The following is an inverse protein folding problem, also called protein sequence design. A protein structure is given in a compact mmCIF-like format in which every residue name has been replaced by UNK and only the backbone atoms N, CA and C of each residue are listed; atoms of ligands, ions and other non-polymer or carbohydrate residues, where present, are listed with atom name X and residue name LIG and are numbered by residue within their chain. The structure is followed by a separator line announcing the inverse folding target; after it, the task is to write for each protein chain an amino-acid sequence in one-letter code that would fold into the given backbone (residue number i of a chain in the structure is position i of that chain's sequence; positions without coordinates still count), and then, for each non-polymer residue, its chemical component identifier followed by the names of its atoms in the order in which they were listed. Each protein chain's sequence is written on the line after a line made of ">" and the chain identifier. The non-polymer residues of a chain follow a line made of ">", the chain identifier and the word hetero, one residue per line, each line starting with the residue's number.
data_IF_845841266411
#
_entry.id   IF_845841266411
#
_cell.length_a   1.000
_cell.length_b   1.000
_cell.length_c   1.000
_cell.angle_alpha   90.00
_cell.angle_beta   90.00
_cell.angle_gamma   90.00
#
_symmetry.space_group_name_H-M   'P 1'
#
loop_
_entity.id
_entity.type
_entity.pdbx_description
1 polymer ?
#
# COMPACT_ATOMS: atom_id res chain seq x y z
N UNK A 1 -12.57 26.37 -6.84
CA UNK A 1 -11.83 27.06 -8.43
C UNK A 1 -11.47 27.80 -8.27
N UNK A 2 -12.77 29.48 -8.62
CA UNK A 2 -12.71 30.50 -8.93
C UNK A 2 -11.40 30.85 -7.94
N UNK A 3 -11.30 30.36 -6.74
CA UNK A 3 -10.16 31.19 -5.99
C UNK A 3 -8.86 30.65 -6.19
N UNK A 4 -9.03 29.72 -6.71
CA UNK A 4 -7.54 29.02 -7.17
C UNK A 4 -6.77 30.06 -8.27
N UNK A 5 -8.06 30.18 -9.23
CA UNK A 5 -8.19 31.23 -10.35
C UNK A 5 -7.17 32.35 -10.19
N UNK A 6 -8.06 33.08 -8.97
CA UNK A 6 -7.29 34.33 -8.08
C UNK A 6 -5.91 34.29 -8.02
N UNK A 7 -6.02 32.96 -7.32
CA UNK A 7 -4.19 32.88 -6.70
C UNK A 7 -3.44 32.83 -8.00
N UNK A 8 -3.60 31.88 -8.70
CA UNK A 8 -3.26 32.05 -10.35
C UNK A 8 -2.88 33.05 -11.00
N UNK A 9 -4.05 34.45 -11.00
CA UNK A 9 -4.16 35.57 -12.08
C UNK A 9 -2.60 36.84 -10.45
N UNK A 10 -3.17 36.52 -9.26
CA UNK A 10 -2.60 36.90 -8.61
C UNK A 10 -0.44 37.05 -8.68
N UNK A 11 -0.79 35.66 -8.95
CA UNK A 11 0.94 35.32 -9.10
C UNK A 11 1.61 35.71 -11.00
N UNK A 12 0.62 35.67 -11.39
CA UNK A 12 0.79 36.06 -13.26
C UNK A 12 0.79 38.10 -12.86
N UNK A 13 0.21 38.44 -12.46
CA UNK A 13 0.37 40.13 -12.06
C UNK A 13 1.42 40.47 -11.85
N UNK A 14 1.88 39.36 -10.66
CA UNK A 14 3.40 40.15 -9.91
C UNK A 14 4.89 39.93 -10.52
N UNK A 15 4.27 38.60 -11.95
CA UNK A 15 5.68 38.32 -12.52
C UNK A 15 5.38 38.92 -14.33
N UNK A 16 4.38 39.65 -14.32
CA UNK A 16 4.25 39.81 -15.56
C UNK A 16 4.87 41.02 -15.90
N UNK A 17 5.68 41.56 -17.03
CA UNK A 17 6.33 42.35 -17.44
C UNK A 17 5.72 42.95 -18.76
N UNK A 18 5.17 44.47 -18.57
CA UNK A 18 4.85 44.89 -20.19
C UNK A 18 5.88 45.45 -20.84
N UNK A 19 7.19 45.48 -20.73
CA UNK A 19 8.02 45.77 -22.17
C UNK A 19 7.92 44.87 -22.96
N UNK A 20 7.65 43.26 -22.96
CA UNK A 20 7.65 42.43 -23.55
C UNK A 20 6.44 42.01 -24.59
N UNK A 21 5.36 43.85 -24.87
CA UNK A 21 4.09 43.74 -25.31
C UNK A 21 3.48 42.64 -25.88
N UNK A 22 3.05 41.50 -24.46
CA UNK A 22 2.15 40.69 -24.43
C UNK A 22 1.39 40.78 -23.71
N UNK A 23 -0.39 41.02 -24.39
CA UNK A 23 -1.55 41.38 -23.26
C UNK A 23 -1.50 40.83 -22.07
N UNK A 24 -1.53 41.36 -20.78
CA UNK A 24 -1.81 40.70 -19.82
C UNK A 24 -2.62 39.24 -19.25
N UNK A 25 -3.64 39.21 -20.08
CA UNK A 25 -4.59 37.81 -20.00
C UNK A 25 -3.77 36.89 -20.66
N UNK A 26 -3.24 37.10 -21.62
CA UNK A 26 -3.13 35.79 -22.72
C UNK A 26 -1.94 35.44 -21.88
N UNK A 27 -0.99 36.41 -20.48
CA UNK A 27 -0.10 36.05 -20.09
C UNK A 27 -0.43 35.16 -18.88
N UNK A 28 -1.76 35.94 -18.39
CA UNK A 28 -2.25 35.78 -17.00
C UNK A 28 -3.12 33.78 -17.22
N UNK A 29 -3.78 33.65 -18.81
CA UNK A 29 -4.36 32.42 -18.61
C UNK A 29 -3.52 31.02 -18.11
N UNK A 30 -2.12 31.42 -18.20
CA UNK A 30 -1.79 30.31 -18.61
C UNK A 30 -1.72 29.69 -17.00
N UNK A 31 -0.85 30.43 -15.82
CA UNK A 31 -0.98 30.95 -14.69
C UNK A 31 -2.06 30.06 -13.88
N UNK A 32 -3.49 30.82 -14.65
CA UNK A 32 -4.98 30.72 -13.97
C UNK A 32 -4.63 28.89 -14.17
N UNK A 33 -5.07 28.84 -14.95
CA UNK A 33 -4.90 27.27 -15.48
C UNK A 33 -4.08 26.19 -14.83
N UNK A 34 -2.52 26.79 -15.06
CA UNK A 34 -1.30 26.03 -13.88
C UNK A 34 -2.22 25.78 -12.52
N UNK A 35 -2.69 26.67 -11.59
CA UNK A 35 -3.39 26.56 -10.43
C UNK A 35 -4.47 25.89 -10.12
N UNK A 36 -5.24 25.83 -11.43
CA UNK A 36 -6.89 25.45 -11.52
C UNK A 36 -6.08 23.96 -11.42
N UNK A 37 -5.76 23.12 -12.58
CA UNK A 37 -5.15 22.11 -12.82
C UNK A 37 -4.69 21.41 -10.89
N UNK A 38 -3.41 22.09 -11.07
CA UNK A 38 -2.65 22.00 -9.97
C UNK A 38 -3.99 21.22 -8.79
N UNK A 39 -4.42 22.82 -7.97
CA UNK A 39 -5.82 22.04 -7.06
C UNK A 39 -6.11 21.08 -7.39
N UNK A 40 -6.86 20.87 -8.67
CA UNK A 40 -7.75 19.65 -9.17
C UNK A 40 -6.94 18.48 -9.01
N UNK A 41 -6.03 18.12 -9.23
CA UNK A 41 -4.94 16.73 -9.36
C UNK A 41 -4.27 16.74 -7.55
N UNK A 42 -4.30 18.09 -6.81
CA UNK A 42 -4.23 17.64 -5.29
C UNK A 42 -5.84 17.40 -4.24
N UNK A 43 -6.93 17.56 -5.13
CA UNK A 43 -8.42 17.25 -4.24
C UNK A 43 -9.56 16.95 -5.28
N UNK A 44 -8.75 16.13 -5.92
CA UNK A 44 -9.80 15.14 -6.93
C UNK A 44 -10.03 14.05 -5.70
N UNK A 45 -9.52 13.66 -4.78
CA UNK A 45 -9.60 12.51 -3.81
C UNK A 45 -9.36 12.71 -2.44
N UNK A 46 -9.68 12.37 -1.42
CA UNK A 46 -9.74 12.37 -0.08
C UNK A 46 -8.45 12.21 0.13
N UNK A 47 -8.03 10.84 -0.33
CA UNK A 47 -6.82 9.86 -0.22
C UNK A 47 -6.01 11.08 -1.20
N UNK A 48 -4.81 11.58 -0.79
CA UNK A 48 -3.77 12.54 -1.36
C UNK A 48 -2.49 11.66 -1.97
N UNK A 49 -2.21 10.98 -2.90
CA UNK A 49 -1.03 10.85 -3.44
C UNK A 49 -0.10 11.54 -4.49
N UNK A 50 0.88 11.19 -4.06
CA UNK A 50 1.95 12.50 -5.44
C UNK A 50 1.55 11.55 -6.76
N UNK A 51 1.98 12.25 -7.83
CA UNK A 51 1.01 12.44 -9.32
C UNK A 51 2.49 12.48 -10.02
N UNK A 52 3.01 11.39 -10.80
CA UNK A 52 3.96 11.43 -11.83
C UNK A 52 3.67 12.37 -12.88
N UNK A 53 4.55 12.52 -13.77
CA UNK A 53 4.05 13.37 -14.97
C UNK A 53 3.42 12.90 -15.62
N UNK A 54 3.88 11.30 -16.08
CA UNK A 54 2.76 9.93 -16.71
C UNK A 54 1.51 10.07 -16.06
N UNK A 55 1.05 10.10 -14.76
CA UNK A 55 0.11 10.20 -14.27
C UNK A 55 -0.86 11.49 -14.57
N UNK A 56 -0.42 12.57 -14.46
CA UNK A 56 -0.41 13.80 -15.08
C UNK A 56 -1.21 13.66 -16.27
N UNK A 57 -0.50 13.52 -17.04
CA UNK A 57 -1.05 13.46 -18.47
C UNK A 57 -2.17 12.40 -18.95
N UNK A 58 -2.00 11.40 -18.18
CA UNK A 58 -3.42 10.60 -17.98
C UNK A 58 -4.85 11.14 -17.22
N UNK A 59 -4.54 11.76 -16.41
CA UNK A 59 -5.76 12.38 -15.15
C UNK A 59 -6.38 13.56 -16.08
N UNK A 60 -5.82 14.42 -17.21
CA UNK A 60 -6.65 15.10 -17.88
C UNK A 60 -7.31 14.65 -18.94
N UNK A 61 -6.40 13.53 -19.82
CA UNK A 61 -6.92 12.57 -21.00
C UNK A 61 -7.85 11.18 -21.44
N UNK A 62 -7.34 11.08 -19.86
CA UNK A 62 -7.71 9.61 -19.94
C UNK A 62 -9.37 9.16 -20.56
N UNK A 63 -9.82 10.26 -19.65
CA UNK A 63 -11.43 10.27 -19.71
C UNK A 63 -11.88 10.10 -21.21
N UNK A 64 -11.51 11.47 -21.60
CA UNK A 64 -11.67 11.79 -22.81
C UNK A 64 -11.42 10.57 -24.02
N UNK A 65 -10.02 10.03 -23.78
CA UNK A 65 -9.73 8.87 -24.56
C UNK A 65 -10.59 7.80 -24.79
N UNK A 66 -10.94 7.37 -23.65
CA UNK A 66 -12.20 5.95 -23.23
C UNK A 66 -13.34 6.71 -23.57
N UNK A 67 -13.56 7.47 -23.71
CA UNK A 67 -15.02 7.96 -24.35
C UNK A 67 -14.85 8.15 -26.21
N UNK A 68 -13.81 8.58 -26.88
CA UNK A 68 -13.55 7.98 -28.21
C UNK A 68 -13.11 6.73 -28.56
N UNK A 69 -12.84 6.28 -27.74
CA UNK A 69 -12.25 4.59 -27.82
C UNK A 69 -13.85 3.87 -27.27
N UNK A 70 -14.88 4.31 -26.64
CA UNK A 70 -15.95 3.29 -26.67
C UNK A 70 -16.78 4.07 -27.86
N UNK A 71 -16.59 5.06 -28.14
CA UNK A 71 -17.54 5.37 -29.84
C UNK A 71 -17.06 4.68 -31.24
N UNK A 72 -15.54 4.37 -31.44
CA UNK A 72 -15.42 3.40 -32.06
C UNK A 72 -15.57 1.90 -32.22
N UNK A 73 -15.88 2.16 -30.93
CA UNK A 73 -16.11 -0.08 -30.66
C UNK A 73 -17.62 -0.04 -30.42
N UNK A 74 -18.55 0.47 -31.42
CA UNK A 74 -19.79 0.92 -31.33
C UNK A 74 -20.88 -1.13 -31.45
N UNK A 75 -19.85 -1.93 -31.94
CA UNK A 75 -20.02 -3.29 -32.07
C UNK A 75 -19.52 -4.73 -31.16
N UNK A 76 -19.17 -4.07 -30.08
CA UNK A 76 -18.63 -4.79 -29.24
C UNK A 76 -19.77 -5.00 -27.72
N UNK A 77 -20.43 -5.98 -27.83
CA UNK A 77 -21.42 -6.08 -26.53
C UNK A 77 -20.23 -6.01 -24.78
N UNK A 78 -19.95 -5.24 -24.90
CA UNK A 78 -19.12 -5.28 -23.41
C UNK A 78 -19.67 -4.02 -22.75
N UNK A 79 -20.93 -3.91 -21.82
CA UNK A 79 -21.15 -2.79 -20.81
C UNK A 79 -19.98 -3.26 -19.39
N UNK A 80 -18.79 -3.35 -20.18
CA UNK A 80 -17.88 -3.07 -18.67
C UNK A 80 -17.41 -1.65 -18.73
N UNK A 81 -17.32 -1.71 -17.19
CA UNK A 81 -16.79 0.03 -16.75
C UNK A 81 -15.09 0.39 -17.01
N UNK A 82 -14.97 -1.16 -17.30
CA UNK A 82 -13.13 -1.24 -17.78
C UNK A 82 -12.85 -0.82 -18.76
N UNK A 83 -11.00 -0.48 -19.39
CA UNK A 83 -10.75 -0.26 -20.47
C UNK A 83 -10.35 -2.31 -20.72
N UNK A 84 -10.63 -2.43 -21.93
CA UNK A 84 -9.81 -4.01 -22.07
C UNK A 84 -7.97 -4.13 -22.59
N UNK A 85 -7.77 -5.17 -22.88
CA UNK A 85 -6.34 -5.11 -22.27
C UNK A 85 -5.64 -4.44 -24.24
N UNK A 86 -6.19 -4.28 -25.03
CA UNK A 86 -6.24 -3.83 -25.99
C UNK A 86 -5.79 -2.14 -26.32
N UNK A 87 -7.09 -1.41 -25.42
CA UNK A 87 -7.60 -0.64 -25.39
C UNK A 87 -6.20 0.53 -24.88
N UNK A 88 -5.79 -0.10 -23.27
CA UNK A 88 -5.03 0.30 -22.65
C UNK A 88 -3.23 0.08 -23.55
N UNK A 89 -3.36 -0.69 -24.19
CA UNK A 89 -2.00 -0.46 -25.05
C UNK A 89 -1.92 0.59 -26.02
N UNK A 90 -3.19 0.36 -26.48
CA UNK A 90 -3.74 2.14 -27.41
C UNK A 90 -3.04 3.37 -26.69
N UNK A 91 -3.90 3.66 -25.64
CA UNK A 91 -3.85 4.80 -24.34
C UNK A 91 -2.45 4.97 -24.16
N UNK A 92 -1.77 4.11 -24.33
CA UNK A 92 -0.25 3.59 -22.84
C UNK A 92 0.63 4.17 -24.72
N UNK A 93 0.71 3.96 -25.83
CA UNK A 93 1.30 4.33 -26.77
C UNK A 93 0.79 5.61 -27.20
N UNK A 94 -0.41 5.92 -26.88
CA UNK A 94 -1.36 7.15 -27.77
C UNK A 94 -0.39 8.38 -26.52
N UNK A 95 -0.54 8.20 -25.81
CA UNK A 95 0.05 9.20 -24.24
C UNK A 95 1.56 9.15 -24.18
N UNK A 96 2.30 7.77 -24.33
CA UNK A 96 3.47 7.99 -24.61
C UNK A 96 3.69 7.55 -22.79
N UNK A 97 3.28 6.86 -22.10
CA UNK A 97 3.33 6.00 -20.70
C UNK A 97 3.10 4.60 -20.61
N UNK A 98 3.71 4.39 -19.19
CA UNK A 98 3.53 2.96 -19.06
C UNK A 98 2.19 2.64 -19.07
N UNK A 99 2.44 1.13 -19.28
CA UNK A 99 0.88 0.29 -19.34
C UNK A 99 0.64 0.15 -17.81
N UNK A 100 1.37 0.12 -16.81
CA UNK A 100 1.17 0.18 -15.94
C UNK A 100 0.67 1.09 -15.31
N UNK A 101 1.18 2.65 -15.86
CA UNK A 101 0.64 3.65 -15.16
C UNK A 101 -0.78 4.08 -15.61
N UNK A 102 -1.18 3.27 -16.30
CA UNK A 102 -2.32 3.36 -17.27
C UNK A 102 -3.56 2.93 -16.65
N UNK A 103 -3.19 1.46 -15.75
CA UNK A 103 -3.95 0.23 -15.39
C UNK A 103 -4.27 0.99 -14.16
N UNK A 104 -3.11 1.73 -13.38
CA UNK A 104 -3.22 2.34 -11.94
C UNK A 104 -4.25 3.51 -12.08
N UNK A 105 -4.20 4.41 -13.01
CA UNK A 105 -4.81 5.49 -13.13
C UNK A 105 -6.44 5.04 -13.74
N UNK A 106 -6.64 4.07 -14.58
CA UNK A 106 -7.90 3.55 -14.83
C UNK A 106 -8.57 3.27 -13.53
N UNK A 107 -8.08 2.52 -12.43
CA UNK A 107 -8.38 1.95 -11.27
C UNK A 107 -8.94 2.90 -10.36
N UNK A 108 -7.77 4.08 -10.57
CA UNK A 108 -8.16 5.26 -9.37
C UNK A 108 -9.16 6.06 -10.01
N UNK A 109 -9.36 5.98 -11.50
CA UNK A 109 -11.00 7.01 -11.97
C UNK A 109 -11.46 6.35 -11.98
N UNK A 110 -11.90 4.97 -11.53
CA UNK A 110 -13.18 4.09 -12.21
C UNK A 110 -13.73 3.72 -10.60
N UNK A 111 -13.01 3.85 -9.76
CA UNK A 111 -13.90 4.07 -8.29
C UNK A 111 -13.97 5.57 -8.03
N UNK A 112 -15.37 5.79 -6.80
CA UNK A 112 -15.65 6.93 -6.12
C UNK A 112 -15.08 6.57 -4.89
N UNK A 113 -15.07 7.91 -3.96
CA UNK A 113 -15.02 7.68 -2.62
C UNK A 113 -16.55 7.41 -2.14
N UNK A 114 -16.63 6.63 -1.21
CA UNK A 114 -17.97 6.53 -1.07
C UNK A 114 -18.20 6.36 0.53
N UNK A 115 -19.19 6.95 0.74
CA UNK A 115 -19.51 7.62 2.23
C UNK A 115 -19.88 6.13 3.10
N UNK A 116 -19.12 5.97 4.80
CA UNK A 116 -19.05 4.88 4.97
C UNK A 116 -20.70 5.05 5.81
N UNK A 117 -21.53 5.99 5.69
CA UNK A 117 -23.08 6.50 6.40
C UNK A 117 -23.81 6.88 5.10
N UNK A 118 -24.08 6.79 4.04
CA UNK A 118 -25.32 7.84 3.12
C UNK A 118 -26.45 8.16 3.73
N UNK A 119 -26.62 9.32 3.61
CA UNK A 119 -27.79 9.58 3.72
C UNK A 119 -29.12 9.42 2.54
N UNK A 120 -29.49 8.20 2.93
CA UNK A 120 -30.61 8.21 1.74
C UNK A 120 -32.02 8.48 2.12
N UNK A 121 -32.57 9.31 1.35
CA UNK A 121 -33.67 9.86 1.47
C UNK A 121 -35.16 8.70 1.11
N UNK A 122 -34.77 7.81 0.59
CA UNK A 122 -35.75 6.26 0.42
C UNK A 122 -36.22 5.46 1.85
N UNK A 123 -37.37 5.62 1.44
CA UNK A 123 -38.16 4.53 2.19
C UNK A 123 -37.57 3.20 2.09
N UNK A 124 -36.96 2.47 2.03
CA UNK A 124 -35.96 1.06 1.94
C UNK A 124 -35.13 1.13 2.64
N UNK A 125 -34.70 0.19 3.21
CA UNK A 125 -33.89 -0.78 4.26
C UNK A 125 -32.11 -0.84 2.90
N UNK A 126 -31.81 0.77 2.91
CA UNK A 126 -30.54 0.81 2.50
C UNK A 126 -29.61 0.28 3.54
N UNK A 127 -28.73 -0.84 3.42
CA UNK A 127 -27.63 -0.76 4.41
C UNK A 127 -26.74 0.00 3.86
N UNK A 128 -25.87 0.69 5.00
CA UNK A 128 -24.88 1.72 4.84
C UNK A 128 -23.98 0.50 4.89
N UNK A 129 -22.54 1.27 4.30
CA UNK A 129 -21.59 0.45 4.57
C UNK A 129 -20.64 -0.70 6.07
N UNK A 130 -21.15 0.80 6.77
CA UNK A 130 -20.96 0.37 8.16
C UNK A 130 -21.70 -0.87 8.78
N UNK A 131 -22.60 -1.67 8.28
CA UNK A 131 -23.71 -2.25 8.74
C UNK A 131 -23.04 -3.51 8.01
N UNK A 132 -21.99 -3.75 7.66
CA UNK A 132 -21.66 -4.81 6.84
C UNK A 132 -20.04 -5.26 6.70
N UNK A 133 -19.40 -3.78 7.15
CA UNK A 133 -17.74 -3.86 7.78
C UNK A 133 -17.87 -4.41 9.02
N UNK A 134 -17.30 -5.90 9.07
CA UNK A 134 -17.07 -6.27 10.37
C UNK A 134 -15.99 -6.42 10.85
N UNK A 135 -15.60 -6.06 11.95
CA UNK A 135 -14.27 -5.69 12.52
C UNK A 135 -14.10 -7.37 13.11
N UNK A 136 -13.07 -8.19 12.62
CA UNK A 136 -12.46 -9.34 12.96
C UNK A 136 -11.60 -9.32 14.24
N UNK A 137 -10.67 -8.60 14.50
CA UNK A 137 -10.31 -8.08 15.48
C UNK A 137 -10.77 -8.46 17.17
N UNK A 138 -12.10 -8.17 16.82
CA UNK A 138 -12.77 -8.63 18.54
C UNK A 138 -13.61 -10.08 18.59
N UNK A 139 -13.56 -10.80 17.43
CA UNK A 139 -13.74 -11.75 17.31
C UNK A 139 -13.50 -12.95 18.29
N UNK A 140 -14.56 -13.56 19.49
CA UNK A 140 -14.35 -14.80 20.59
C UNK A 140 -13.05 -15.12 20.30
N UNK A 141 -13.30 -15.86 19.23
CA UNK A 141 -11.89 -17.07 18.62
C UNK A 141 -10.42 -16.61 18.60
N UNK A 142 -10.69 -15.12 17.56
CA UNK A 142 -9.55 -14.54 17.72
C UNK A 142 -8.76 -14.19 18.73
N UNK A 143 -9.56 -13.45 19.63
CA UNK A 143 -9.07 -12.93 21.01
C UNK A 143 -8.25 -13.89 21.55
N UNK A 144 -9.09 -15.23 21.66
CA UNK A 144 -8.79 -16.24 22.44
C UNK A 144 -7.01 -17.19 21.47
N UNK A 145 -7.57 -16.82 20.29
CA UNK A 145 -6.22 -17.36 19.84
C UNK A 145 -4.60 -16.24 19.62
N UNK A 146 -5.57 -15.05 20.00
CA UNK A 146 -4.40 -14.27 20.30
C UNK A 146 -3.80 -13.92 21.46
N UNK A 147 -4.32 -14.21 22.92
CA UNK A 147 -4.49 -14.48 23.90
C UNK A 147 -3.06 -15.93 23.76
N UNK A 148 -3.75 -17.24 23.73
CA UNK A 148 -2.95 -18.16 23.54
C UNK A 148 -1.62 -17.93 22.77
N UNK A 149 -1.94 -17.76 21.81
CA UNK A 149 0.04 -17.09 21.16
C UNK A 149 1.10 -16.62 21.64
N UNK A 150 -0.11 -15.17 22.63
CA UNK A 150 1.08 -14.47 23.52
C UNK A 150 1.34 -15.12 24.90
N UNK A 151 0.58 -15.85 25.07
CA UNK A 151 0.77 -17.00 26.23
C UNK A 151 2.21 -17.57 25.81
N UNK A 152 1.94 -18.47 24.63
CA UNK A 152 3.06 -19.50 23.93
C UNK A 152 4.08 -18.39 23.79
N UNK A 153 4.66 -17.40 23.02
CA UNK A 153 5.64 -16.50 22.68
C UNK A 153 6.29 -15.86 23.68
N UNK A 154 5.43 -15.45 25.03
CA UNK A 154 6.32 -15.30 26.24
C UNK A 154 6.71 -16.27 27.17
N UNK A 155 5.47 -16.53 28.24
CA UNK A 155 5.79 -17.05 29.42
C UNK A 155 6.41 -19.00 29.02
N UNK A 156 5.63 -19.25 27.80
CA UNK A 156 5.60 -20.31 27.23
C UNK A 156 6.84 -20.94 26.39
N UNK A 157 7.43 -19.51 25.68
CA UNK A 157 9.38 -19.68 25.43
C UNK A 157 10.06 -19.60 26.52
N UNK A 158 9.89 -19.15 27.59
CA UNK A 158 10.55 -19.38 28.78
C UNK A 158 10.78 -20.22 29.37
N UNK A 159 9.31 -20.93 29.98
CA UNK A 159 9.12 -22.36 30.62
C UNK A 159 10.05 -23.37 29.41
N UNK A 160 9.81 -23.29 28.25
CA UNK A 160 9.97 -24.30 27.29
C UNK A 160 12.02 -24.03 26.85
N UNK A 161 12.45 -22.76 27.40
CA UNK A 161 13.90 -22.69 27.67
C UNK A 161 14.56 -23.46 28.38
N UNK A 162 13.38 -23.11 30.03
CA UNK A 162 14.20 -23.65 31.33
C UNK A 162 14.25 -25.44 31.21
N UNK A 163 13.35 -26.13 30.68
CA UNK A 163 13.19 -27.70 30.16
C UNK A 163 15.09 -28.12 29.52
N UNK A 164 15.43 -26.93 29.14
CA UNK A 164 17.16 -27.29 28.13
C UNK A 164 18.32 -27.47 28.84
N UNK A 165 18.92 -28.48 28.90
CA UNK A 165 20.34 -28.19 29.57
C UNK A 165 21.13 -26.75 29.20
N UNK A 166 21.77 -26.02 30.03
CA UNK A 166 22.84 -25.22 30.13
C UNK A 166 22.98 -24.99 28.41
N UNK A 167 24.05 -26.09 27.93
CA UNK A 167 24.72 -26.36 26.58
C UNK A 167 23.71 -25.49 25.52
N UNK A 168 22.46 -26.28 25.59
CA UNK A 168 21.30 -26.23 24.82
C UNK A 168 20.92 -25.14 24.50
N UNK A 169 20.26 -24.77 25.39
CA UNK A 169 19.79 -23.30 26.02
C UNK A 169 20.21 -22.28 25.00
N UNK A 170 21.72 -22.08 25.29
CA UNK A 170 22.46 -20.97 24.81
C UNK A 170 22.78 -21.13 23.45
N UNK A 171 22.30 -22.18 23.10
CA UNK A 171 23.02 -22.82 21.62
C UNK A 171 21.29 -22.20 20.24
N UNK A 172 20.50 -22.09 21.60
CA UNK A 172 19.30 -21.60 21.14
C UNK A 172 19.14 -19.97 21.32
N UNK A 173 19.56 -19.60 22.36
CA UNK A 173 19.40 -18.30 22.47
C UNK A 173 20.42 -17.32 21.52
N UNK A 174 22.07 -17.89 21.46
CA UNK A 174 22.44 -17.35 20.97
C UNK A 174 22.11 -17.21 18.66
N UNK A 175 21.44 -18.39 18.69
CA UNK A 175 21.07 -18.43 17.04
C UNK A 175 19.71 -17.81 16.71
N UNK A 176 18.85 -17.91 17.86
CA UNK A 176 17.22 -17.47 17.69
C UNK A 176 16.84 -16.33 18.31
N UNK A 177 17.07 -15.99 19.77
CA UNK A 177 17.25 -14.92 20.41
C UNK A 177 17.62 -13.84 20.37
N UNK A 178 19.13 -13.81 20.45
CA UNK A 178 20.00 -12.68 20.11
C UNK A 178 20.37 -12.42 18.58
N UNK A 179 19.34 -11.92 17.98
CA UNK A 179 19.04 -11.25 16.74
C UNK A 179 18.76 -10.41 16.58
N UNK A 180 19.58 -9.22 15.71
CA UNK A 180 18.75 -7.95 15.43
C UNK A 180 17.59 -7.56 14.40
N UNK A 181 16.80 -6.51 14.46
CA UNK A 181 15.75 -6.19 13.97
C UNK A 181 16.00 -6.81 12.13
N UNK A 182 17.34 -6.81 11.47
CA UNK A 182 17.82 -7.18 10.47
C UNK A 182 17.99 -8.10 10.24
N UNK A 183 17.43 -8.97 10.98
CA UNK A 183 18.12 -10.62 10.92
C UNK A 183 19.57 -10.87 11.34
N UNK A 184 20.10 -9.70 11.39
CA UNK A 184 21.75 -9.96 11.67
C UNK A 184 21.85 -10.35 12.67
N UNK A 185 23.49 -10.93 13.63
CA UNK A 185 24.27 -11.15 14.27
C UNK A 185 23.50 -12.48 15.74
N UNK A 186 22.78 -12.96 15.20
CA UNK A 186 22.84 -14.16 15.65
C UNK A 186 23.71 -15.02 15.36
N UNK A 187 24.77 -15.80 16.44
CA UNK A 187 26.17 -16.27 15.88
C UNK A 187 26.27 -17.81 15.09
N UNK A 188 26.49 -18.01 14.10
CA UNK A 188 26.35 -18.91 13.27
C UNK A 188 26.90 -20.44 13.67
N UNK A 189 26.52 -21.43 12.97
CA UNK A 189 26.43 -23.32 13.66
C UNK A 189 28.32 -23.33 13.74
N UNK A 190 29.01 -22.70 12.62
CA UNK A 190 30.58 -22.53 12.45
C UNK A 190 31.40 -21.92 14.50
N UNK A 191 30.97 -20.97 14.19
CA UNK A 191 31.18 -19.74 15.52
C UNK A 191 30.98 -20.42 16.99
N UNK A 192 29.73 -21.05 16.92
CA UNK A 192 28.91 -21.89 17.79
C UNK A 192 29.86 -23.46 18.21
N UNK A 193 30.37 -23.98 17.04
CA UNK A 193 31.43 -25.18 16.53
C UNK A 193 32.48 -25.04 17.64
N UNK A 194 33.66 -24.02 16.79
CA UNK A 194 34.54 -23.01 17.44
C UNK A 194 34.59 -22.96 18.85
N UNK A 195 33.19 -22.21 19.56
CA UNK A 195 33.22 -21.82 20.92
C UNK A 195 33.35 -23.80 21.58
N UNK A 196 32.60 -24.46 21.44
CA UNK A 196 32.30 -25.88 21.98
C UNK A 196 33.34 -26.71 21.58
N UNK A 197 34.21 -26.50 20.45
CA UNK A 197 35.22 -27.39 19.97
C UNK A 197 34.76 -28.58 19.55
N UNK A 198 33.52 -28.69 19.21
CA UNK A 198 32.37 -29.59 18.07
C UNK A 198 32.40 -29.31 16.52
N UNK A 199 32.32 -30.18 15.71
CA UNK A 199 31.79 -29.85 14.53
C UNK A 199 30.46 -29.08 14.17
N UNK A 200 30.39 -28.16 13.22
CA UNK A 200 29.38 -27.50 12.82
C UNK A 200 27.79 -28.20 12.51
N UNK A 201 28.25 -29.72 12.75
CA UNK A 201 27.05 -30.53 12.58
C UNK A 201 26.66 -31.25 14.04
N UNK A 202 27.33 -31.46 14.59
CA UNK A 202 26.93 -31.53 16.09
C UNK A 202 26.23 -30.87 16.79
N UNK A 203 26.64 -29.45 16.41
CA UNK A 203 26.13 -28.23 17.10
C UNK A 203 24.37 -28.32 16.35
N UNK A 204 24.39 -28.40 15.19
CA UNK A 204 23.15 -28.26 14.59
C UNK A 204 22.04 -29.71 15.13
N UNK A 205 22.85 -30.73 15.58
CA UNK A 205 22.07 -32.30 15.94
C UNK A 205 21.62 -31.62 17.25
N UNK A 206 22.55 -31.12 18.52
CA UNK A 206 22.04 -30.18 19.72
C UNK A 206 21.13 -29.46 19.07
N UNK A 207 21.06 -28.73 18.61
CA UNK A 207 19.95 -27.61 17.99
C UNK A 207 18.25 -28.34 17.87
N UNK A 208 18.86 -29.04 16.87
CA UNK A 208 17.20 -29.47 16.16
C UNK A 208 16.56 -30.63 17.54
N UNK A 209 17.96 -31.26 18.25
CA UNK A 209 17.11 -32.09 19.79
C UNK A 209 16.40 -30.96 20.89
N UNK A 210 17.28 -29.77 20.80
CA UNK A 210 17.12 -28.48 21.48
C UNK A 210 15.30 -28.20 20.98
N UNK A 211 15.16 -27.92 20.07
CA UNK A 211 13.67 -27.17 18.95
C UNK A 211 12.77 -28.26 19.01
N UNK A 212 13.00 -29.67 19.14
CA UNK A 212 12.17 -30.84 19.67
C UNK A 212 11.67 -30.72 21.36
N UNK A 213 12.99 -30.92 21.94
CA UNK A 213 12.35 -30.42 23.51
C UNK A 213 11.59 -29.20 23.82
N UNK A 214 11.70 -28.34 23.32
CA UNK A 214 10.95 -27.01 23.15
C UNK A 214 9.64 -26.89 22.58
N UNK A 215 9.39 -27.62 21.49
CA UNK A 215 8.19 -28.17 20.94
C UNK A 215 7.32 -28.76 21.59
N UNK A 216 8.01 -29.89 22.04
CA UNK A 216 6.91 -30.83 23.39
C UNK A 216 6.48 -30.00 24.95
N UNK A 217 7.43 -29.20 25.47
CA UNK A 217 7.66 -28.25 26.85
C UNK A 217 6.34 -27.35 25.90
N UNK A 218 6.18 -27.04 24.82
CA UNK A 218 4.60 -25.44 24.14
C UNK A 218 3.78 -26.69 24.00
N UNK A 219 3.79 -28.03 23.65
CA UNK A 219 2.52 -28.23 23.91
C UNK A 219 1.76 -29.03 24.84
N UNK A 220 2.63 -28.99 26.03
CA UNK A 220 2.20 -29.75 27.35
C UNK A 220 2.18 -28.63 28.33
N UNK A 221 1.68 -27.24 27.99
CA UNK A 221 1.98 -25.87 28.25
C UNK A 221 0.64 -25.10 28.88
#
# INVERSE_FOLDING_TARGET
>A
LIQEGNVGLMKAVKRFDPDQGVRLVSYAMHWIKAEIHEYILKNWRMVKVATTKAQRKLFFNLRSLKHSLRQQAADSETHRNGLTEAQIEQVAETLNVKREDVLEMETRMSGGDVALEPQTDEDGESYAPIAYLADESQEPTRVIETRHRDALAGDGIQRALEVLDPRSRRIVEERWLKVNDDASGGMTLHELAAEYGVSAERIRQIEAAAMKKMRKALAEA
#
